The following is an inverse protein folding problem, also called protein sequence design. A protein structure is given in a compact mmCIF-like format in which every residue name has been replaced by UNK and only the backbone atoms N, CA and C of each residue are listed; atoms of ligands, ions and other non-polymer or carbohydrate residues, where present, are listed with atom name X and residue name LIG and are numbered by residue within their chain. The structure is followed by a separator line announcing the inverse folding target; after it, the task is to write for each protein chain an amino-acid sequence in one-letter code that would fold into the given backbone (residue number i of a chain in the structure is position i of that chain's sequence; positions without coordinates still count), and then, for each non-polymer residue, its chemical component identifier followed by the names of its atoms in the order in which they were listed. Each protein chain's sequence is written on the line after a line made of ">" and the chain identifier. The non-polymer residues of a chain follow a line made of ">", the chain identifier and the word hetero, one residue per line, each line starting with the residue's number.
data_IF_575392351949
#
_entry.id   IF_575392351949
#
_cell.length_a   1.000
_cell.length_b   1.000
_cell.length_c   1.000
_cell.angle_alpha   90.00
_cell.angle_beta   90.00
_cell.angle_gamma   90.00
#
_symmetry.space_group_name_H-M   'P 1'
#
loop_
_entity.id
_entity.type
_entity.pdbx_description
1 polymer ?
#
# COMPACT_ATOMS: atom_id res chain seq x y z
N UNK A 1 -3.21 -1.92 8.46
CA UNK A 1 -3.24 -2.15 10.15
C UNK A 1 -1.84 -2.82 10.61
N UNK A 2 -1.90 -3.84 10.28
CA UNK A 2 -0.95 -5.01 10.55
C UNK A 2 0.90 -4.47 10.35
N UNK A 3 1.18 -3.97 9.26
CA UNK A 3 2.34 -3.02 8.76
C UNK A 3 2.74 -2.00 9.90
N UNK A 4 1.51 -1.29 9.81
CA UNK A 4 1.84 -0.10 11.06
C UNK A 4 2.77 -0.65 13.16
N UNK A 5 1.64 -1.88 12.83
CA UNK A 5 1.97 -2.64 14.21
C UNK A 5 2.82 -3.48 14.35
N UNK A 6 3.68 -4.00 13.17
CA UNK A 6 5.32 -4.44 12.94
C UNK A 6 6.24 -3.12 12.57
N UNK A 7 6.28 -1.91 11.92
CA UNK A 7 7.00 -0.87 12.44
C UNK A 7 6.95 -0.71 13.66
N UNK A 8 5.79 -0.21 14.33
CA UNK A 8 6.42 0.02 15.96
C UNK A 8 6.83 -0.71 16.50
N UNK A 9 6.43 -1.96 16.59
CA UNK A 9 7.48 -2.92 17.29
C UNK A 9 8.95 -3.39 17.32
N UNK A 10 9.46 -2.47 15.52
CA UNK A 10 10.61 -2.68 15.52
C UNK A 10 11.52 -1.76 15.80
N UNK A 11 10.49 -0.41 16.05
CA UNK A 11 11.00 1.19 16.18
C UNK A 11 11.27 0.78 18.04
N UNK A 12 10.56 0.63 18.25
CA UNK A 12 10.74 0.11 20.32
C UNK A 12 12.30 -0.61 20.05
N UNK A 13 12.39 -1.84 19.56
CA UNK A 13 13.47 -2.45 19.15
C UNK A 13 15.01 -1.83 18.59
N UNK A 14 14.67 -0.38 18.57
CA UNK A 14 15.77 0.39 17.98
C UNK A 14 16.37 0.15 16.45
N UNK A 15 15.01 -0.24 15.59
CA UNK A 15 15.53 -0.61 14.21
C UNK A 15 15.33 0.65 13.63
N UNK A 16 15.83 0.29 12.37
CA UNK A 16 16.05 1.49 11.54
C UNK A 16 15.44 1.37 10.29
N UNK A 17 14.08 2.10 9.97
CA UNK A 17 13.36 1.71 8.98
C UNK A 17 12.84 2.74 8.09
N UNK A 18 13.01 2.03 7.01
CA UNK A 18 12.48 2.88 5.48
C UNK A 18 10.98 2.26 5.11
N UNK A 19 10.30 3.69 4.94
CA UNK A 19 8.74 3.48 4.30
C UNK A 19 8.50 4.33 2.65
N UNK A 20 8.54 3.37 2.02
CA UNK A 20 8.02 3.54 0.51
C UNK A 20 6.67 2.84 0.22
N UNK A 21 5.90 3.81 -0.80
CA UNK A 21 5.16 3.33 -1.38
C UNK A 21 5.17 4.29 -3.08
N UNK A 22 4.08 3.62 -4.17
CA UNK A 22 4.14 4.44 -5.58
C UNK A 22 3.62 5.87 -5.14
N UNK A 23 3.12 6.45 -4.40
CA UNK A 23 2.64 7.91 -4.25
C UNK A 23 2.70 8.24 -2.49
N UNK A 24 2.72 9.68 -2.22
CA UNK A 24 2.75 10.35 -0.83
C UNK A 24 1.56 9.94 -0.24
N UNK A 25 0.66 9.92 -1.03
CA UNK A 25 -0.58 9.89 -0.09
C UNK A 25 -0.72 8.42 0.50
N UNK A 26 -0.20 7.24 -0.55
CA UNK A 26 -0.06 5.84 0.34
C UNK A 26 1.01 5.86 1.67
N UNK A 27 2.13 6.71 1.58
CA UNK A 27 2.78 6.70 2.27
C UNK A 27 2.20 7.53 3.41
N UNK A 28 1.65 8.49 3.24
CA UNK A 28 0.94 9.29 4.50
C UNK A 28 0.04 8.29 4.92
N UNK A 29 -0.96 7.97 4.50
CA UNK A 29 -1.93 6.64 5.12
C UNK A 29 -0.84 6.26 6.23
N UNK A 30 0.00 5.28 5.73
CA UNK A 30 0.97 4.40 6.63
C UNK A 30 1.79 4.90 7.72
N UNK A 31 1.95 5.99 7.48
CA UNK A 31 2.65 7.43 8.39
C UNK A 31 1.73 7.58 9.73
N UNK A 32 0.68 7.79 9.08
CA UNK A 32 -0.76 8.26 10.32
C UNK A 32 -1.19 7.24 11.03
N UNK A 33 -1.40 6.19 10.63
CA UNK A 33 -1.20 4.68 11.43
C UNK A 33 -0.13 4.84 12.43
N UNK A 34 0.96 4.40 11.85
CA UNK A 34 2.27 4.54 12.81
C UNK A 34 2.13 5.72 14.01
N UNK A 35 2.35 6.45 14.11
CA UNK A 35 1.97 8.08 14.90
C UNK A 35 0.77 7.56 15.56
N UNK A 36 -0.61 7.18 15.09
CA UNK A 36 -1.39 6.70 15.39
C UNK A 36 -1.46 6.17 16.79
N UNK A 37 -0.81 4.44 16.32
CA UNK A 37 -0.67 3.48 17.42
C UNK A 37 0.50 3.64 18.38
N UNK A 38 1.65 4.71 18.10
CA UNK A 38 3.30 5.13 19.01
C UNK A 38 1.99 5.81 19.95
N UNK A 39 1.37 6.93 19.48
CA UNK A 39 0.87 8.05 20.57
C UNK A 39 -0.38 7.17 21.62
N UNK A 40 -1.20 6.18 20.97
CA UNK A 40 -2.07 5.38 21.91
C UNK A 40 -0.96 4.34 22.85
N UNK A 41 0.48 4.08 22.24
CA UNK A 41 1.03 3.01 22.91
C UNK A 41 2.46 4.02 23.94
N UNK A 42 1.72 5.53 23.88
CA UNK A 42 2.70 6.43 24.79
C UNK A 42 4.34 6.39 23.74
N UNK A 43 4.69 5.63 23.15
CA UNK A 43 5.80 5.40 22.60
C UNK A 43 6.50 6.79 21.39
N UNK A 44 7.86 7.37 21.96
CA UNK A 44 7.96 8.30 20.89
C UNK A 44 9.57 8.11 20.01
N UNK A 45 9.27 8.53 19.04
CA UNK A 45 10.79 7.86 18.38
C UNK A 45 10.51 9.30 17.48
N UNK A 46 11.50 9.39 16.65
CA UNK A 46 11.44 10.20 15.45
C UNK A 46 12.05 9.28 13.68
N UNK A 47 10.81 10.18 13.31
CA UNK A 47 11.40 10.25 11.70
C UNK A 47 11.27 11.22 10.62
N UNK A 48 11.65 11.36 9.47
CA UNK A 48 11.96 12.07 8.32
C UNK A 48 11.40 11.35 7.25
N UNK A 49 10.39 12.37 6.54
CA UNK A 49 9.36 11.98 5.45
C UNK A 49 9.98 12.91 4.58
N UNK A 50 10.71 12.73 2.88
CA UNK A 50 11.08 13.22 2.39
C UNK A 50 10.03 13.39 1.57
N UNK A 51 9.89 15.21 1.17
CA UNK A 51 9.15 16.14 0.83
C UNK A 51 8.89 17.32 0.53
N UNK A 52 8.33 18.06 -0.37
CA UNK A 52 8.49 19.53 -0.31
C UNK A 52 7.55 19.90 0.47
N UNK A 53 8.17 21.02 1.75
CA UNK A 53 6.69 21.38 2.82
C UNK A 53 6.25 22.51 2.28
N UNK A 54 6.09 22.99 0.80
CA UNK A 54 5.22 23.89 0.26
C UNK A 54 4.27 23.26 -0.82
N UNK A 55 4.32 22.34 -1.08
CA UNK A 55 3.45 21.24 -1.66
C UNK A 55 2.97 20.60 -0.90
N UNK A 56 1.28 20.71 -0.63
CA UNK A 56 0.44 20.18 0.32
C UNK A 56 0.27 18.45 -0.59
N UNK A 57 0.69 18.33 -1.34
CA UNK A 57 0.71 16.88 -1.65
C UNK A 57 1.76 16.19 -1.05
N UNK A 58 2.97 16.47 -1.08
CA UNK A 58 3.89 15.85 -0.44
C UNK A 58 4.10 16.34 0.98
N UNK A 59 3.44 17.22 1.84
CA UNK A 59 3.88 17.76 3.16
C UNK A 59 2.98 16.88 3.96
N UNK A 60 3.97 16.29 4.96
CA UNK A 60 3.10 15.94 6.13
C UNK A 60 3.55 16.49 7.62
N UNK A 61 2.91 16.32 8.48
CA UNK A 61 3.08 17.09 9.52
C UNK A 61 2.48 16.10 10.91
N UNK A 62 3.27 15.05 10.93
CA UNK A 62 2.86 14.29 12.10
C UNK A 62 3.81 14.84 13.36
N UNK A 63 3.27 14.01 14.99
CA UNK A 63 3.79 14.31 16.20
C UNK A 63 5.52 14.35 15.96
N UNK A 64 5.66 12.57 15.50
CA UNK A 64 6.75 12.07 15.53
C UNK A 64 7.79 12.13 14.01
N UNK A 65 7.12 12.34 12.99
CA UNK A 65 7.66 12.48 11.79
C UNK A 65 7.38 13.62 11.04
N UNK A 66 8.40 14.49 10.24
CA UNK A 66 8.59 15.50 10.14
C UNK A 66 8.71 15.79 8.30
N UNK A 67 8.29 16.43 7.53
CA UNK A 67 8.29 16.83 6.33
C UNK A 67 9.73 17.12 6.54
N UNK A 68 10.79 16.85 5.15
CA UNK A 68 12.08 17.60 5.00
C UNK A 68 12.62 17.69 3.94
N UNK A 69 13.17 18.41 2.95
CA UNK A 69 13.08 18.70 1.82
C UNK A 69 15.10 18.21 1.64
N UNK A 70 15.87 18.75 2.75
CA UNK A 70 16.97 18.64 2.91
C UNK A 70 17.95 17.38 3.04
N UNK A 71 18.54 17.07 1.65
CA UNK A 71 19.66 15.63 2.17
C UNK A 71 20.23 15.42 3.54
N UNK A 72 21.07 16.64 3.64
CA UNK A 72 22.16 16.71 4.98
C UNK A 72 21.12 16.46 6.09
N UNK A 73 19.78 16.49 6.32
CA UNK A 73 19.21 16.14 7.39
C UNK A 73 19.04 14.76 7.31
N UNK A 74 18.74 14.21 6.59
CA UNK A 74 18.51 12.13 5.84
C UNK A 74 19.96 11.69 6.33
N UNK A 75 21.46 12.34 5.88
CA UNK A 75 22.58 11.87 5.81
C UNK A 75 23.04 11.87 7.36
N UNK A 76 22.70 13.01 8.15
CA UNK A 76 23.14 13.30 9.64
C UNK A 76 22.25 12.60 10.75
N UNK A 77 20.87 12.64 9.80
CA UNK A 77 20.32 11.01 10.89
C UNK A 77 20.92 9.48 10.66
N UNK A 78 20.76 9.12 9.65
CA UNK A 78 21.93 7.68 9.39
C UNK A 78 22.86 7.49 10.76
N UNK A 79 23.95 8.58 10.80
CA UNK A 79 24.83 8.74 11.81
C UNK A 79 24.53 8.73 12.76
N UNK A 80 23.75 9.77 13.72
CA UNK A 80 23.80 9.94 15.01
C UNK A 80 22.50 8.41 15.65
N UNK A 81 21.83 7.80 14.47
CA UNK A 81 20.99 7.18 15.22
C UNK A 81 19.96 7.53 16.19
N UNK A 82 19.61 8.88 16.18
CA UNK A 82 18.12 9.85 16.75
C UNK A 82 17.22 9.64 16.32
N UNK A 83 17.25 9.11 14.60
CA UNK A 83 16.07 8.79 13.78
C UNK A 83 15.86 7.81 13.52
N UNK A 84 14.90 7.20 14.03
CA UNK A 84 14.39 5.51 13.34
C UNK A 84 13.69 5.27 12.10
N UNK A 85 12.73 6.09 11.61
CA UNK A 85 11.90 5.99 10.44
C UNK A 85 12.42 7.01 9.50
N UNK A 86 12.69 7.09 8.32
CA UNK A 86 12.89 7.41 6.67
C UNK A 86 11.19 6.63 6.13
N UNK A 87 11.04 8.04 5.45
CA UNK A 87 10.06 7.69 4.49
C UNK A 87 9.85 8.44 2.93
N UNK A 88 9.55 7.94 2.35
CA UNK A 88 9.67 8.92 0.44
C UNK A 88 9.46 8.11 -0.36
N UNK A 89 9.45 8.46 -1.31
CA UNK A 89 9.21 7.70 -2.88
C UNK A 89 10.75 6.90 -2.97
N UNK A 90 10.28 5.67 -4.00
CA UNK A 90 11.40 4.56 -4.60
C UNK A 90 12.43 5.76 -4.94
N UNK A 91 12.47 7.06 -5.54
CA UNK A 91 13.34 8.18 -5.81
C UNK A 91 14.53 8.07 -5.19
N UNK A 92 13.61 8.49 -3.59
CA UNK A 92 14.33 9.44 -2.80
C UNK A 92 14.94 8.14 -2.25
N UNK A 93 14.37 6.98 -1.33
CA UNK A 93 15.15 5.77 -1.00
C UNK A 93 16.11 5.29 -1.76
N UNK A 94 16.12 5.19 -3.16
CA UNK A 94 17.50 5.01 -3.75
C UNK A 94 18.70 5.72 -3.66
N UNK A 95 18.55 6.96 -3.54
CA UNK A 95 19.94 7.48 -2.96
C UNK A 95 21.01 6.47 -2.24
N UNK A 96 22.55 6.93 -2.39
CA UNK A 96 23.79 6.43 -2.38
C UNK A 96 23.80 6.30 -0.40
N UNK A 97 23.19 7.13 -0.38
CA UNK A 97 23.45 7.48 1.21
C UNK A 97 22.70 6.51 2.15
N UNK A 98 21.91 5.91 1.69
CA UNK A 98 21.04 4.61 2.25
C UNK A 98 21.74 3.52 2.41
N UNK A 99 22.51 3.14 1.81
CA UNK A 99 23.69 2.00 1.21
C UNK A 99 23.52 1.05 2.15
N UNK A 100 23.05 -0.33 2.98
CA UNK A 100 23.50 -0.56 3.93
C UNK A 100 23.29 -0.19 5.16
N UNK A 101 22.39 1.13 5.34
CA UNK A 101 21.78 1.79 6.45
C UNK A 101 20.66 1.41 7.25
N UNK A 102 20.01 0.75 6.95
CA UNK A 102 18.74 0.43 7.23
C UNK A 102 18.74 -1.19 7.42
N UNK A 103 17.69 -1.19 8.87
CA UNK A 103 17.40 -2.72 8.97
C UNK A 103 16.23 -3.01 8.37
N UNK A 104 15.15 -2.70 8.09
CA UNK A 104 14.08 -2.64 7.31
C UNK A 104 14.11 -1.93 6.33
N UNK A 105 13.32 -2.19 4.80
CA UNK A 105 12.40 -1.59 4.33
C UNK A 105 10.99 -2.27 4.22
N UNK A 106 10.05 -1.36 4.08
CA UNK A 106 9.02 -1.45 4.61
C UNK A 106 8.19 -0.97 2.87
N UNK A 107 7.71 -2.00 1.55
CA UNK A 107 6.81 -0.95 0.64
C UNK A 107 5.65 -1.67 0.38
N UNK A 108 4.40 -0.65 0.64
CA UNK A 108 2.99 -0.49 0.82
C UNK A 108 3.04 -0.38 -0.93
N UNK A 109 1.86 -1.07 -1.08
CA UNK A 109 1.31 -1.38 -2.48
C UNK A 109 2.04 -1.92 -3.30
N UNK A 110 2.89 -3.18 -2.78
CA UNK A 110 4.43 -3.62 -3.79
C UNK A 110 3.89 -4.03 -4.86
N UNK A 111 2.01 -4.17 -5.36
CA UNK A 111 2.01 -5.09 -6.65
C UNK A 111 2.16 -4.00 -7.96
N UNK A 112 2.23 -2.78 -7.18
CA UNK A 112 2.81 -1.21 -8.20
C UNK A 112 3.97 -1.09 -7.87
N UNK A 113 4.87 -1.54 -7.66
CA UNK A 113 6.46 -1.37 -7.54
C UNK A 113 6.86 -2.34 -8.73
N UNK A 114 7.90 -1.88 -9.18
CA UNK A 114 8.22 -2.37 -10.69
C UNK A 114 9.43 -3.68 -9.90
N UNK A 115 10.11 -5.03 -10.66
CA UNK A 115 10.99 -5.47 -10.24
C UNK A 115 12.46 -4.71 -9.84
N UNK A 116 12.70 -3.32 -11.34
CA UNK A 116 13.57 -2.96 -11.21
C UNK A 116 13.70 -1.73 -10.13
N UNK A 117 12.76 -1.32 -9.92
CA UNK A 117 12.40 -0.35 -8.83
C UNK A 117 12.60 -1.07 -7.32
N UNK A 118 12.31 -2.39 -7.07
CA UNK A 118 12.60 -3.18 -5.99
C UNK A 118 14.40 -3.46 -6.05
N UNK A 119 15.07 -3.44 -7.46
CA UNK A 119 16.28 -3.95 -6.77
C UNK A 119 17.39 -2.26 -7.02
N UNK A 120 16.74 -1.61 -7.39
CA UNK A 120 17.22 -0.02 -7.04
C UNK A 120 16.73 0.38 -5.27
N UNK A 121 16.46 -0.69 -4.55
CA UNK A 121 16.50 -0.43 -3.51
C UNK A 121 16.76 -1.41 -2.62
N UNK A 122 16.96 -2.73 -3.66
CA UNK A 122 17.34 -3.88 -2.73
C UNK A 122 18.69 -3.76 -1.82
N UNK A 123 19.70 -2.40 -1.98
CA UNK A 123 20.59 -2.41 -1.37
C UNK A 123 20.90 -1.38 -0.08
N UNK A 124 19.59 -0.99 0.04
CA UNK A 124 19.16 0.52 1.50
C UNK A 124 18.95 -0.70 2.75
N UNK A 125 18.53 -1.70 3.17
CA UNK A 125 18.10 -2.19 3.97
C UNK A 125 18.24 -3.89 3.92
N UNK A 126 18.41 -4.30 5.50
CA UNK A 126 18.77 -5.95 5.23
C UNK A 126 17.99 -6.86 5.18
N UNK A 127 16.47 -6.20 5.61
CA UNK A 127 15.24 -7.12 5.31
C UNK A 127 14.21 -6.09 4.38
N UNK A 128 13.28 -7.07 3.15
CA UNK A 128 12.49 -6.11 3.25
C UNK A 128 11.10 -6.90 3.23
N UNK A 129 10.10 -5.77 3.44
CA UNK A 129 9.09 -6.26 3.54
C UNK A 129 7.72 -5.77 2.69
N UNK A 130 7.58 -6.53 1.89
CA UNK A 130 6.41 -6.15 0.81
C UNK A 130 5.05 -6.59 1.34
N UNK A 131 4.19 -5.44 0.84
CA UNK A 131 2.77 -5.44 1.65
C UNK A 131 2.22 -5.01 0.25
N UNK A 132 1.11 -5.85 -0.02
CA UNK A 132 0.11 -5.31 -1.67
C UNK A 132 -0.60 -6.44 -1.66
N UNK A 133 -1.60 -6.77 -2.51
CA UNK A 133 -2.27 -7.46 -3.35
C UNK A 133 -2.08 -7.58 -4.89
N UNK A 134 -1.66 -8.85 -5.42
CA UNK A 134 -0.94 -9.14 -6.71
C UNK A 134 -2.81 -9.26 -7.61
N UNK A 135 -3.60 -9.62 -7.00
CA UNK A 135 -5.11 -9.12 -8.23
C UNK A 135 -5.64 -7.92 -7.79
N UNK A 136 -4.62 -6.78 -7.46
CA UNK A 136 -5.29 -5.17 -7.52
C UNK A 136 -4.54 -4.84 -8.64
N UNK A 137 -4.64 -3.87 -9.46
CA UNK A 137 -4.23 -3.35 -10.84
C UNK A 137 -2.92 -2.91 -9.98
N UNK A 138 -2.04 -3.21 -11.50
CA UNK A 138 -0.66 -2.79 -11.22
C UNK A 138 -0.37 -1.54 -11.61
N UNK A 139 0.91 -0.86 -11.60
CA UNK A 139 1.18 0.18 -12.03
C UNK A 139 1.00 -0.04 -13.85
N UNK A 140 0.19 1.48 -14.32
CA UNK A 140 0.52 1.42 -15.78
C UNK A 140 2.00 2.08 -16.53
N UNK A 141 2.28 0.56 -17.39
CA UNK A 141 3.79 1.22 -17.91
C UNK A 141 3.95 2.01 -19.11
N UNK A 142 4.35 2.63 -19.15
CA UNK A 142 4.35 3.59 -20.51
C UNK A 142 5.05 3.33 -21.48
N UNK A 143 6.22 2.07 -21.52
CA UNK A 143 6.81 1.59 -22.28
C UNK A 143 7.33 0.07 -22.16
N UNK A 144 7.79 -0.65 -23.00
CA UNK A 144 8.52 -1.86 -22.56
C UNK A 144 9.61 -1.68 -22.01
N UNK A 145 9.72 -2.70 -21.16
CA UNK A 145 11.12 -3.10 -19.94
C UNK A 145 11.65 -4.25 -20.53
N UNK A 146 13.03 -4.34 -20.47
CA UNK A 146 13.86 -5.63 -20.95
C UNK A 146 13.23 -6.95 -19.86
N UNK A 147 12.91 -7.77 -20.65
CA UNK A 147 12.52 -9.26 -20.22
C UNK A 147 11.33 -8.72 -18.41
N UNK A 148 11.56 -9.25 -17.73
CA UNK A 148 10.65 -9.24 -16.40
C UNK A 148 10.87 -8.00 -15.69
N UNK A 149 11.77 -7.31 -16.33
CA UNK A 149 11.92 -6.01 -15.67
C UNK A 149 11.36 -5.06 -14.60
N UNK A 150 10.17 -5.18 -15.85
CA UNK A 150 8.37 -4.18 -15.49
C UNK A 150 7.48 -4.54 -15.11
N UNK A 151 7.63 -5.79 -14.57
CA UNK A 151 6.32 -6.48 -13.75
C UNK A 151 6.63 -6.36 -12.73
N UNK A 152 5.03 -6.17 -11.94
CA UNK A 152 5.20 -6.12 -10.74
C UNK A 152 5.86 -6.89 -9.80
N UNK A 153 6.68 -6.25 -8.90
CA UNK A 153 7.21 -7.66 -7.80
C UNK A 153 6.56 -8.78 -6.92
N UNK A 154 4.98 -8.32 -7.05
CA UNK A 154 4.41 -9.34 -6.46
C UNK A 154 4.23 -10.71 -7.67
N UNK A 155 3.78 -10.26 -8.86
CA UNK A 155 3.69 -11.11 -9.88
C UNK A 155 4.76 -11.70 -10.61
N UNK A 156 5.92 -11.08 -10.00
CA UNK A 156 7.40 -11.97 -10.24
C UNK A 156 7.62 -13.00 -9.02
N UNK A 157 7.46 -12.46 -7.92
CA UNK A 157 7.73 -13.29 -6.67
C UNK A 157 6.76 -14.56 -6.50
N UNK A 158 5.38 -14.33 -6.62
CA UNK A 158 4.06 -15.16 -6.14
C UNK A 158 3.95 -16.18 -7.84
N UNK A 159 4.34 -15.75 -9.20
CA UNK A 159 4.04 -15.94 -10.23
C UNK A 159 2.79 -16.25 -10.75
N UNK A 160 2.43 -17.63 -10.92
CA UNK A 160 1.02 -18.44 -11.61
C UNK A 160 0.05 -18.12 -9.71
N UNK A 161 0.50 -18.18 -9.02
CA UNK A 161 -0.42 -18.21 -7.42
C UNK A 161 -1.05 -17.03 -7.51
N UNK A 162 -2.50 -17.51 -7.14
CA UNK A 162 -3.47 -16.22 -6.72
C UNK A 162 -3.17 -16.35 -4.98
N UNK A 163 -2.85 -16.69 -4.37
CA UNK A 163 -2.19 -16.73 -3.10
C UNK A 163 -0.86 -16.59 -2.43
N UNK A 164 -0.46 -15.76 -1.17
CA UNK A 164 0.58 -16.54 -1.17
C UNK A 164 1.02 -17.63 0.12
N UNK A 165 1.91 -18.62 -0.50
CA UNK A 165 1.96 -19.88 0.56
C UNK A 165 2.50 -19.67 1.88
N UNK A 166 2.38 -20.23 2.75
CA UNK A 166 2.76 -20.08 4.01
C UNK A 166 4.26 -19.83 4.36
N UNK A 167 4.86 -20.52 3.19
CA UNK A 167 6.76 -20.84 3.37
C UNK A 167 7.02 -19.35 2.62
N UNK A 168 6.32 -18.58 2.40
CA UNK A 168 6.89 -17.37 1.36
C UNK A 168 6.43 -16.19 2.24
N UNK A 169 5.30 -16.23 3.01
CA UNK A 169 4.47 -15.33 3.67
C UNK A 169 3.19 -15.32 4.69
N UNK A 170 2.75 -14.40 4.37
CA UNK A 170 1.53 -14.23 5.50
C UNK A 170 0.13 -13.69 4.39
N UNK A 171 -0.40 -14.70 4.35
CA UNK A 171 -1.57 -14.00 3.75
C UNK A 171 -2.86 -13.40 4.77
N UNK A 172 -3.12 -12.60 4.99
CA UNK A 172 -3.96 -11.55 4.93
C UNK A 172 -5.50 -11.38 4.99
N UNK A 173 -5.87 -13.07 5.27
CA UNK A 173 -7.15 -13.76 5.22
C UNK A 173 -8.42 -13.39 5.82
N UNK A 174 -8.77 -11.90 6.10
CA UNK A 174 -9.93 -11.36 6.81
C UNK A 174 -10.04 -10.11 5.89
N UNK A 175 -11.08 -9.52 5.16
CA UNK A 175 -11.48 -8.66 4.35
C UNK A 175 -12.33 -7.72 5.98
N UNK A 176 -12.25 -6.23 5.87
CA UNK A 176 -13.40 -5.38 6.98
C UNK A 176 -13.85 -4.87 5.87
N UNK A 177 -13.40 -4.95 4.47
CA UNK A 177 -13.92 -3.70 3.57
C UNK A 177 -15.57 -4.71 3.15
N UNK A 178 -15.39 -5.77 2.64
CA UNK A 178 -16.59 -6.20 1.74
C UNK A 178 -17.53 -6.88 2.22
N UNK A 179 -18.59 -6.41 2.19
CA UNK A 179 -20.21 -7.40 2.06
C UNK A 179 -19.89 -9.02 1.58
N UNK A 180 -20.47 -9.39 2.89
CA UNK A 180 -20.58 -11.34 2.58
C UNK A 180 -20.63 -11.54 1.17
N UNK A 181 -21.76 -10.87 0.16
CA UNK A 181 -22.20 -11.32 -0.96
C UNK A 181 -21.09 -10.83 -2.16
N UNK A 182 -20.59 -9.73 -1.54
CA UNK A 182 -19.69 -9.24 -2.42
C UNK A 182 -18.50 -10.32 -2.25
N UNK A 183 -17.96 -10.67 -1.16
CA UNK A 183 -16.55 -11.56 -0.92
C UNK A 183 -16.74 -12.79 -1.68
N UNK A 184 -17.83 -13.31 -1.97
CA UNK A 184 -18.52 -15.08 -2.12
C UNK A 184 -17.10 -15.14 -3.18
N UNK A 185 -17.70 -13.75 -4.56
CA UNK A 185 -17.05 -14.40 -5.45
C UNK A 185 -16.03 -13.64 -5.76
N UNK A 186 -15.27 -12.39 -4.63
CA UNK A 186 -14.10 -12.31 -5.05
C UNK A 186 -13.04 -12.92 -4.50
N UNK A 187 -13.26 -13.31 -3.02
CA UNK A 187 -13.00 -15.26 -2.51
C UNK A 187 -12.78 -16.49 -3.33
N UNK A 188 -13.64 -16.83 -4.12
CA UNK A 188 -13.39 -17.85 -5.26
C UNK A 188 -12.99 -17.27 -6.51
N UNK A 189 -12.90 -16.63 -7.07
CA UNK A 189 -12.22 -15.69 -8.39
C UNK A 189 -10.78 -16.02 -8.31
N UNK A 190 -10.45 -14.83 -7.06
CA UNK A 190 -9.32 -14.63 -6.82
C UNK A 190 -8.41 -14.63 -5.38
N UNK A 191 -8.82 -15.44 -4.76
CA UNK A 191 -7.90 -15.98 -3.37
C UNK A 191 -7.95 -17.34 -2.90
N UNK A 192 -8.34 -17.54 -4.06
CA UNK A 192 -8.44 -20.13 -3.55
C UNK A 192 -9.17 -19.69 -2.30
N UNK A 193 -10.32 -19.35 -2.55
CA UNK A 193 -11.58 -19.56 -1.42
C UNK A 193 -11.09 -18.80 0.15
N UNK A 194 -10.14 -18.18 0.03
CA UNK A 194 -9.34 -18.59 1.17
C UNK A 194 -9.54 -16.66 2.27
N UNK A 195 -9.96 -15.86 0.94
CA UNK A 195 -10.38 -14.46 1.76
C UNK A 195 -11.79 -14.79 2.69
N UNK A 196 -12.13 -14.54 3.81
CA UNK A 196 -12.75 -14.40 4.88
C UNK A 196 -13.48 -12.88 5.18
N UNK A 197 -14.87 -13.15 5.55
CA UNK A 197 -15.01 -11.61 5.98
C UNK A 197 -15.16 -11.50 7.40
N UNK A 198 -15.21 -10.34 7.57
CA UNK A 198 -15.61 -9.57 8.96
C UNK A 198 -17.43 -9.99 9.20
N UNK A 199 -17.40 -10.91 10.70
CA UNK A 199 -19.15 -10.52 11.22
C UNK A 199 -19.56 -9.64 10.75
N UNK A 200 -19.22 -8.40 11.75
CA UNK A 200 -19.60 -7.29 11.34
C UNK A 200 -20.20 -6.06 9.35
N UNK A 201 -19.95 -6.82 8.65
CA UNK A 201 -19.49 -6.53 6.86
C UNK A 201 -20.94 -7.00 6.77
N UNK A 202 -21.84 -7.30 7.45
CA UNK A 202 -23.60 -8.04 7.35
C UNK A 202 -23.99 -6.92 7.26
N UNK A 203 -23.24 -5.56 8.27
CA UNK A 203 -24.31 -5.03 8.41
C UNK A 203 -23.90 -3.04 7.35
N UNK A 204 -23.10 -3.72 6.57
CA UNK A 204 -22.71 -2.67 5.66
C UNK A 204 -23.83 -2.94 4.17
N UNK A 205 -24.74 -1.52 4.87
CA UNK A 205 -25.64 -1.63 3.90
C UNK A 205 -26.01 -0.64 2.97
N UNK A 206 -26.58 -0.40 1.69
CA UNK A 206 -26.66 0.34 0.95
C UNK A 206 -28.77 1.09 1.54
N UNK A 207 -29.15 2.33 1.28
CA UNK A 207 -30.25 2.32 1.33
C UNK A 207 -30.63 2.44 -0.23
N UNK A 208 -32.03 1.93 -0.55
CA UNK A 208 -32.64 1.73 -1.71
C UNK A 208 -33.28 2.93 -1.97
N UNK A 209 -33.67 3.46 -2.88
CA UNK A 209 -34.44 4.42 -3.48
C UNK A 209 -35.86 3.58 -3.71
N UNK A 210 -36.90 3.71 -3.53
CA UNK A 210 -38.15 3.28 -3.75
C UNK A 210 -38.27 2.48 -5.37
N UNK A 211 -37.42 3.27 -6.31
CA UNK A 211 -37.76 2.80 -7.79
C UNK A 211 -36.09 2.06 -8.10
N UNK A 212 -35.41 1.89 -7.30
CA UNK A 212 -33.68 1.02 -7.90
C UNK A 212 -34.39 -0.01 -8.25
N UNK A 213 -33.72 -0.16 -8.97
CA UNK A 213 -33.35 -1.70 -9.98
C UNK A 213 -32.66 -2.76 -9.51
N UNK A 214 -31.79 -1.92 -8.23
CA UNK A 214 -30.93 -2.55 -7.35
C UNK A 214 -31.90 -2.67 -5.94
N UNK A 215 -32.08 -3.92 -5.57
CA UNK A 215 -32.88 -3.92 -4.21
C UNK A 215 -32.14 -4.90 -2.98
N UNK A 216 -30.68 -5.44 -3.23
CA UNK A 216 -29.87 -6.64 -2.57
C UNK A 216 -28.19 -5.86 -2.56
N UNK A 217 -27.73 -5.59 -1.71
CA UNK A 217 -26.40 -5.76 -1.79
C UNK A 217 -25.81 -7.25 -2.29
N UNK A 218 -24.16 -6.58 -2.75
CA UNK A 218 -23.83 -7.77 -3.62
C UNK A 218 -23.51 -7.18 -4.92
N UNK A 219 -22.97 -8.04 -5.95
CA UNK A 219 -22.83 -8.04 -7.87
C UNK A 219 -23.84 -7.84 -8.37
N UNK A 220 -24.33 -6.46 -9.11
CA UNK A 220 -25.03 -6.83 -9.67
C UNK A 220 -25.06 -6.54 -11.79
N UNK A 221 -25.29 -7.21 -12.30
CA UNK A 221 -24.97 -7.10 -13.40
C UNK A 221 -26.24 -6.64 -14.36
N UNK A 222 -25.88 -5.49 -14.87
CA UNK A 222 -26.68 -4.69 -16.05
C UNK A 222 -26.73 -4.11 -17.25
N UNK A 223 -27.20 -5.32 -18.68
CA UNK A 223 -26.85 -5.45 -19.86
C UNK A 223 -27.16 -4.34 -20.58
N UNK A 224 -26.58 -3.48 -21.35
CA UNK A 224 -26.58 -2.43 -21.85
C UNK A 224 -26.65 -2.30 -23.41
N UNK A 225 -27.72 -1.29 -23.72
CA UNK A 225 -27.01 -1.56 -25.35
C UNK A 225 -26.16 0.13 -25.64
N UNK A 226 -25.48 0.48 -25.78
CA UNK A 226 -24.54 1.59 -26.45
C UNK A 226 -23.66 0.99 -27.25
N UNK A 227 -23.15 2.66 -28.04
CA UNK A 227 -22.39 2.27 -28.92
C UNK A 227 -21.32 3.71 -28.90
N UNK A 228 -20.17 3.50 -29.60
CA UNK A 228 -18.97 4.65 -29.55
C UNK A 228 -18.96 5.35 -28.30
N UNK A 229 -19.22 5.01 -27.04
CA UNK A 229 -18.92 5.68 -25.61
C UNK A 229 -17.36 5.10 -25.13
N UNK A 230 -16.47 5.99 -24.63
CA UNK A 230 -15.10 5.84 -24.54
C UNK A 230 -15.05 6.40 -22.87
N UNK A 231 -15.45 7.46 -22.39
CA UNK A 231 -14.81 7.84 -21.28
C UNK A 231 -16.20 8.16 -20.59
N UNK A 232 -17.84 8.33 -21.10
CA UNK A 232 -18.66 8.34 -20.77
C UNK A 232 -20.46 8.23 -21.36
N UNK A 233 -20.98 7.49 -20.50
CA UNK A 233 -21.89 7.36 -21.10
C UNK A 233 -23.60 7.55 -20.15
N UNK A 234 -24.05 7.83 -21.04
CA UNK A 234 -25.55 8.79 -20.77
C UNK A 234 -26.37 7.68 -20.61
N UNK A 235 -26.70 6.81 -21.13
CA UNK A 235 -27.77 5.53 -20.98
C UNK A 235 -27.03 4.69 -19.63
N UNK A 236 -25.47 4.54 -19.04
CA UNK A 236 -24.91 4.13 -18.08
C UNK A 236 -25.59 5.14 -16.81
N UNK A 237 -25.51 6.20 -17.10
CA UNK A 237 -25.86 7.31 -16.06
C UNK A 237 -27.15 7.26 -15.73
N UNK A 238 -28.16 7.21 -16.78
CA UNK A 238 -29.71 7.42 -16.16
C UNK A 238 -30.01 5.96 -15.83
N UNK A 239 -29.29 4.93 -15.53
CA UNK A 239 -29.90 3.32 -15.07
C UNK A 239 -29.27 3.56 -12.87
N UNK A 240 -27.93 4.50 -12.99
CA UNK A 240 -27.61 4.68 -11.16
C UNK A 240 -27.65 5.43 -11.10
#
# INVERSE_FOLDING_TARGET
>A
YQSANAIIELLKNNKKIAVTANSHKVIHNLLERVESLAYKQKFIFKGLKKGNPDDDDQFYDGNFIKTDKNDKHYIDGLKDNKILLYAGTKYHLSQWYYQNKLDYLFVDEASQISVADLIALGGIAKNIVLVGDQQQLGQPTQGSHPNDSGKSVLDYLLEDSDTISPDKGIFLNKTFRLHPNINLFTSENFYEDRLLVNENNINRKIEYKKNSIIKTEGIHTVLMKHQDRSQTSIEEFEII
#
